data_IF_556362730754
#
_entry.id   IF_556362730754
#
_cell.length_a   1.000
_cell.length_b   1.000
_cell.length_c   1.000
_cell.angle_alpha   90.00
_cell.angle_beta   90.00
_cell.angle_gamma   90.00
#
_symmetry.space_group_name_H-M   'P 1'
#
loop_
_entity.id
_entity.type
_entity.pdbx_description
1 polymer ?
#
# COMPACT_ATOMS: atom_id res chain seq x y z
N UNK A 1 -12.03 -18.47 7.32
CA UNK A 1 -12.31 -19.80 7.32
C UNK A 1 -12.94 -20.14 6.03
N UNK A 2 -13.24 -20.30 4.65
CA UNK A 2 -13.38 -20.72 3.55
C UNK A 2 -11.98 -21.32 3.04
N UNK A 3 -10.94 -20.59 3.13
CA UNK A 3 -9.52 -21.02 3.06
C UNK A 3 -8.51 -20.96 3.74
N UNK A 4 -9.28 -21.96 5.08
CA UNK A 4 -8.42 -22.88 6.18
C UNK A 4 -8.35 -24.06 5.41
N UNK A 5 -7.25 -24.52 5.52
CA UNK A 5 -6.68 -25.45 4.80
C UNK A 5 -6.08 -25.61 2.93
N UNK A 6 -6.78 -24.29 2.11
CA UNK A 6 -6.43 -24.37 1.19
C UNK A 6 -5.22 -23.35 0.74
N UNK A 7 -4.81 -22.19 1.49
CA UNK A 7 -3.56 -21.53 1.89
C UNK A 7 -3.08 -21.74 3.27
N UNK A 8 -1.74 -21.42 3.07
CA UNK A 8 -1.03 -21.35 4.29
C UNK A 8 -1.13 -20.02 4.73
N UNK A 9 -0.98 -19.61 5.56
CA UNK A 9 -0.74 -18.00 6.21
C UNK A 9 0.89 -17.97 6.40
N UNK A 10 1.35 -17.27 6.19
CA UNK A 10 3.16 -16.90 5.98
C UNK A 10 3.27 -16.05 7.06
N UNK A 11 3.00 -14.82 7.10
CA UNK A 11 3.27 -13.92 7.62
C UNK A 11 2.16 -12.30 6.95
N UNK A 12 2.59 -11.33 7.68
CA UNK A 12 2.04 -9.55 6.93
C UNK A 12 2.18 -9.04 8.27
N UNK A 13 2.75 -7.77 7.24
CA UNK A 13 2.81 -6.45 8.04
C UNK A 13 1.60 -5.09 7.78
N UNK A 14 2.26 -4.26 8.78
CA UNK A 14 0.74 -3.29 8.31
C UNK A 14 2.47 -1.55 8.31
N UNK A 15 2.22 -0.64 7.72
CA UNK A 15 3.06 0.14 7.88
C UNK A 15 3.15 0.96 9.54
N UNK A 16 2.44 0.56 10.51
CA UNK A 16 2.33 0.84 11.68
C UNK A 16 3.50 0.46 12.51
N UNK A 17 4.16 -0.19 11.91
CA UNK A 17 5.38 -1.32 12.59
C UNK A 17 4.78 -2.33 13.39
N UNK A 18 3.18 -3.05 12.65
CA UNK A 18 2.98 -3.85 13.38
C UNK A 18 3.34 -5.36 12.45
N UNK A 19 3.59 -6.64 12.53
CA UNK A 19 4.31 -8.10 11.83
C UNK A 19 3.37 -8.61 12.66
N UNK A 20 3.05 -9.72 11.96
CA UNK A 20 2.55 -11.02 12.50
C UNK A 20 2.86 -12.03 11.34
N UNK A 21 3.76 -12.84 11.88
CA UNK A 21 4.51 -14.15 11.42
C UNK A 21 3.80 -15.75 12.11
N UNK A 22 3.43 -15.86 11.01
CA UNK A 22 2.55 -17.40 10.89
C UNK A 22 1.14 -17.08 12.07
N UNK A 23 0.76 -18.32 11.97
CA UNK A 23 -0.87 -18.46 12.64
C UNK A 23 -0.77 -18.67 14.14
N UNK A 24 -0.22 -19.23 14.65
CA UNK A 24 -0.11 -19.19 16.08
C UNK A 24 -0.50 -18.35 16.90
N UNK A 25 -0.43 -17.16 16.97
CA UNK A 25 -1.11 -16.03 17.59
C UNK A 25 -2.10 -14.93 16.49
N UNK A 26 -3.09 -14.87 16.69
CA UNK A 26 -3.91 -13.92 15.32
C UNK A 26 -3.77 -12.34 15.91
N UNK A 27 -2.68 -11.64 16.56
CA UNK A 27 -2.46 -9.91 16.36
C UNK A 27 -1.08 -10.08 16.30
N UNK A 28 -0.36 -9.06 15.98
CA UNK A 28 0.84 -8.53 15.86
C UNK A 28 1.43 -8.91 17.26
N UNK A 29 2.78 -9.10 16.94
CA UNK A 29 3.56 -9.83 17.86
C UNK A 29 4.79 -9.26 17.99
N UNK A 30 5.49 -8.12 18.36
CA UNK A 30 6.73 -7.39 18.36
C UNK A 30 8.20 -8.66 19.07
N UNK A 31 7.48 -9.54 20.29
CA UNK A 31 8.39 -10.89 20.21
C UNK A 31 9.00 -11.53 19.17
N UNK A 32 7.70 -12.00 18.34
CA UNK A 32 8.01 -12.98 17.04
C UNK A 32 8.69 -12.27 15.95
N UNK A 33 8.30 -11.17 15.66
CA UNK A 33 9.28 -10.26 14.76
C UNK A 33 10.48 -10.09 15.16
N UNK A 34 10.90 -9.71 16.40
CA UNK A 34 12.11 -9.31 16.38
C UNK A 34 12.97 -10.73 16.48
N UNK A 35 12.32 -11.80 16.90
CA UNK A 35 13.15 -13.32 17.01
C UNK A 35 13.24 -13.83 15.41
N UNK A 36 12.56 -13.54 14.56
CA UNK A 36 12.61 -13.41 12.73
C UNK A 36 13.72 -12.62 12.69
N UNK A 37 13.49 -11.81 12.87
CA UNK A 37 14.64 -10.33 12.26
C UNK A 37 15.80 -11.15 12.85
N UNK A 38 16.38 -11.48 14.04
CA UNK A 38 17.38 -12.12 14.21
C UNK A 38 17.97 -13.27 13.48
N UNK A 39 16.84 -14.17 13.36
CA UNK A 39 17.00 -15.41 12.79
C UNK A 39 17.54 -15.04 11.18
N UNK A 40 16.92 -14.37 10.68
CA UNK A 40 17.16 -13.87 8.90
C UNK A 40 18.28 -12.85 9.27
N UNK A 41 18.71 -12.11 9.74
CA UNK A 41 20.06 -11.26 10.11
C UNK A 41 21.77 -12.49 10.40
N UNK A 42 21.08 -13.36 11.20
CA UNK A 42 21.72 -14.85 11.20
C UNK A 42 22.36 -15.38 9.55
N UNK A 43 21.08 -15.73 9.45
CA UNK A 43 20.68 -16.09 7.99
C UNK A 43 21.49 -16.02 7.23
N UNK A 44 21.42 -14.18 6.71
CA UNK A 44 22.00 -13.77 5.64
C UNK A 44 23.87 -13.04 6.24
N UNK A 45 24.60 -13.34 7.58
CA UNK A 45 25.63 -12.86 8.27
C UNK A 45 26.03 -14.63 7.94
N UNK A 46 25.67 -15.84 7.51
CA UNK A 46 26.03 -16.98 7.28
C UNK A 46 26.16 -17.05 5.83
N UNK A 47 26.11 -16.34 5.24
CA UNK A 47 26.05 -16.23 3.47
C UNK A 47 26.85 -15.05 3.43
N UNK A 48 27.46 -13.94 4.24
CA UNK A 48 28.58 -13.30 3.70
C UNK A 48 27.97 -11.90 3.74
N UNK A 49 26.20 -11.98 3.71
CA UNK A 49 25.66 -10.64 3.56
C UNK A 49 24.97 -9.76 4.77
N UNK A 50 25.02 -8.44 4.50
CA UNK A 50 24.33 -7.55 5.38
C UNK A 50 22.70 -7.97 5.05
N UNK A 51 21.85 -7.71 6.30
CA UNK A 51 20.52 -7.37 5.74
C UNK A 51 20.20 -6.40 5.20
N UNK A 52 21.40 -5.39 4.84
CA UNK A 52 20.97 -4.14 3.88
C UNK A 52 21.40 -4.97 2.03
N UNK A 53 22.06 -6.00 1.90
CA UNK A 53 22.06 -6.64 0.94
C UNK A 53 21.39 -7.68 0.83
N UNK A 54 20.95 -8.27 1.79
CA UNK A 54 19.76 -9.25 1.28
C UNK A 54 18.50 -8.43 1.26
N UNK A 55 18.06 -7.64 1.49
CA UNK A 55 16.80 -6.67 0.70
C UNK A 55 16.98 -6.21 -0.45
N UNK A 56 18.18 -5.66 -1.00
CA UNK A 56 18.85 -5.09 -2.00
C UNK A 56 18.68 -6.41 -3.12
N UNK A 57 19.34 -8.05 -2.98
CA UNK A 57 18.99 -8.86 -3.83
C UNK A 57 17.79 -9.22 -4.22
N UNK A 58 16.54 -9.24 -3.00
CA UNK A 58 14.93 -8.83 -2.93
C UNK A 58 14.84 -8.22 -4.31
N UNK A 59 15.25 -6.75 -4.53
CA UNK A 59 14.80 -6.00 -5.17
C UNK A 59 15.17 -6.36 -6.16
N UNK A 60 16.38 -6.51 -6.74
CA UNK A 60 17.04 -7.26 -7.70
C UNK A 60 16.02 -8.21 -8.06
N UNK A 61 15.61 -9.44 -7.94
CA UNK A 61 15.45 -10.22 -7.96
C UNK A 61 13.42 -10.32 -8.64
N UNK A 62 13.06 -9.25 -7.80
CA UNK A 62 11.49 -9.35 -7.68
C UNK A 62 11.21 -8.00 -8.21
N UNK A 63 11.61 -6.91 -8.17
CA UNK A 63 11.76 -5.93 -8.42
C UNK A 63 11.58 -4.46 -7.37
N UNK A 64 11.54 -3.40 -7.67
CA UNK A 64 11.41 -2.43 -6.19
C UNK A 64 10.19 -2.26 -6.20
N UNK A 65 9.54 -2.63 -5.08
CA UNK A 65 8.19 -2.24 -4.22
C UNK A 65 8.33 -1.23 -3.45
N UNK A 66 8.23 -0.25 -3.82
CA UNK A 66 8.83 1.48 -2.74
C UNK A 66 6.94 1.91 -2.69
N UNK A 67 6.92 1.86 -1.45
CA UNK A 67 5.73 2.23 -0.37
C UNK A 67 5.89 3.40 0.23
N UNK A 68 4.74 4.37 0.29
CA UNK A 68 4.88 5.44 0.69
C UNK A 68 3.58 6.53 2.09
N UNK A 69 3.66 6.22 3.58
CA UNK A 69 2.46 6.93 3.77
C UNK A 69 2.42 8.25 3.72
N UNK A 70 1.37 8.76 3.69
CA UNK A 70 0.86 10.48 3.80
C UNK A 70 0.08 10.48 4.71
N UNK A 71 -0.01 11.15 6.10
CA UNK A 71 -1.24 11.93 6.53
C UNK A 71 -1.72 13.03 6.93
N UNK A 72 -2.66 13.47 6.37
CA UNK A 72 -2.91 14.87 6.05
C UNK A 72 -4.08 15.15 7.67
N UNK A 73 -3.61 16.34 8.51
CA UNK A 73 -4.30 16.44 9.10
C UNK A 73 -5.13 17.70 8.93
N UNK A 74 -6.55 17.47 9.55
CA UNK A 74 -7.46 18.69 9.43
C UNK A 74 -7.83 19.15 10.85
N UNK A 75 -7.68 20.11 11.52
CA UNK A 75 -7.97 20.65 12.96
C UNK A 75 -9.60 21.13 12.86
N UNK A 76 -10.16 20.38 14.31
CA UNK A 76 -11.14 20.91 14.45
C UNK A 76 -12.65 20.24 14.04
N UNK A 77 -13.96 20.89 14.53
CA UNK A 77 -14.62 20.61 13.54
C UNK A 77 -14.81 20.48 12.50
N UNK A 78 -14.79 21.40 11.49
CA UNK A 78 -14.39 21.50 10.18
C UNK A 78 -13.60 20.80 9.30
N UNK A 79 -12.42 20.42 10.31
CA UNK A 79 -11.63 19.59 9.75
C UNK A 79 -11.78 18.14 9.45
N UNK A 80 -13.25 17.66 10.14
CA UNK A 80 -13.93 16.47 9.77
C UNK A 80 -14.81 16.61 8.63
N UNK A 81 -15.31 17.70 8.42
CA UNK A 81 -16.46 18.05 7.65
C UNK A 81 -15.35 17.74 6.26
N UNK A 82 -14.14 19.01 5.87
CA UNK A 82 -13.44 18.66 4.88
C UNK A 82 -12.59 17.47 4.66
N UNK A 83 -12.64 16.60 5.81
CA UNK A 83 -11.80 15.11 4.94
C UNK A 83 -13.30 14.52 4.27
N UNK A 84 -14.52 14.67 5.29
CA UNK A 84 -15.51 13.97 4.22
C UNK A 84 -16.26 14.31 3.03
N UNK A 85 -15.75 15.69 3.18
CA UNK A 85 -15.77 16.29 1.60
C UNK A 85 -14.97 15.61 0.16
N UNK A 86 -13.69 15.74 0.98
CA UNK A 86 -12.22 15.27 0.07
C UNK A 86 -12.87 13.85 -0.31
N UNK A 87 -13.02 12.97 0.80
CA UNK A 87 -13.67 11.58 0.68
C UNK A 87 -14.72 11.50 -0.49
N UNK A 88 -16.10 12.43 -0.49
CA UNK A 88 -17.09 12.51 -1.53
C UNK A 88 -16.10 12.61 -2.72
N UNK A 89 -15.30 13.55 -2.80
CA UNK A 89 -14.63 14.28 -3.68
C UNK A 89 -14.19 13.28 -5.17
N UNK A 90 -13.29 12.77 -3.98
CA UNK A 90 -12.39 11.41 -4.76
C UNK A 90 -13.61 10.22 -5.37
N UNK A 91 -14.39 10.02 -4.74
CA UNK A 91 -15.45 9.01 -5.27
C UNK A 91 -16.30 9.46 -6.75
N UNK A 92 -16.77 10.88 -6.29
CA UNK A 92 -17.38 11.34 -7.50
C UNK A 92 -16.86 12.17 -8.56
N UNK A 93 -15.43 12.46 -8.39
CA UNK A 93 -14.48 12.76 -9.33
C UNK A 93 -13.35 12.36 -9.37
N UNK A 94 -13.33 10.73 -9.49
CA UNK A 94 -11.65 9.82 -9.43
C UNK A 94 -11.07 10.28 -10.57
N UNK A 95 -9.73 10.28 -10.15
CA UNK A 95 -8.71 10.97 -11.52
C UNK A 95 -8.99 9.88 -12.17
N UNK A 96 -8.42 10.08 -13.76
CA UNK A 96 -8.43 9.07 -15.22
C UNK A 96 -6.91 9.32 -14.96
N UNK A 97 -6.21 9.45 -14.05
CA UNK A 97 -4.91 9.44 -14.45
C UNK A 97 -3.83 9.79 -13.04
N UNK A 98 -3.18 8.91 -12.30
CA UNK A 98 -1.84 9.24 -11.34
C UNK A 98 -0.31 9.13 -11.81
N UNK A 99 0.30 9.84 -11.60
CA UNK A 99 1.59 9.85 -11.44
C UNK A 99 2.07 9.47 -13.10
N UNK A 100 1.29 9.97 -13.80
CA UNK A 100 1.53 10.14 -15.41
C UNK A 100 1.31 8.90 -15.90
N UNK A 101 0.38 7.85 -15.16
CA UNK A 101 -0.35 6.16 -15.31
C UNK A 101 -2.41 6.29 -15.65
N UNK A 102 -2.74 6.06 -16.57
CA UNK A 102 -4.17 5.66 -16.63
C UNK A 102 -4.48 5.16 -15.25
N UNK A 103 -5.94 5.53 -14.66
CA UNK A 103 -6.31 4.49 -13.60
C UNK A 103 -7.20 3.70 -14.46
N UNK A 104 -6.98 2.49 -14.49
CA UNK A 104 -7.54 1.48 -14.59
C UNK A 104 -8.53 0.78 -14.04
N UNK A 105 -8.69 0.54 -12.54
CA UNK A 105 -9.19 0.34 -11.50
C UNK A 105 -9.43 1.16 -10.34
N UNK A 106 -10.85 0.91 -10.14
CA UNK A 106 -10.96 1.61 -8.87
C UNK A 106 -12.21 0.89 -7.72
N UNK A 107 -11.85 0.44 -6.34
CA UNK A 107 -12.55 0.03 -5.80
C UNK A 107 -12.73 0.85 -4.45
N UNK A 108 -14.03 0.53 -4.22
CA UNK A 108 -14.75 1.62 -3.40
C UNK A 108 -15.36 0.39 -1.98
N UNK A 109 -14.69 -0.08 -0.83
CA UNK A 109 -14.85 -0.27 0.28
C UNK A 109 -16.14 -0.22 0.75
N UNK A 110 -16.86 1.39 1.20
CA UNK A 110 -17.65 1.56 1.26
C UNK A 110 -18.90 1.44 1.09
N UNK A 111 -18.80 1.14 -0.71
CA UNK A 111 -20.53 0.51 -1.34
C UNK A 111 -19.67 -1.12 -1.27
N UNK A 112 -18.59 -1.19 -1.67
CA UNK A 112 -18.23 -2.94 -1.68
C UNK A 112 -18.36 -2.97 -3.59
N UNK A 113 -18.03 -1.99 -4.45
CA UNK A 113 -18.25 -1.84 -5.61
C UNK A 113 -16.38 -1.78 -5.89
N UNK A 114 -15.87 -2.26 -7.05
CA UNK A 114 -15.14 -1.82 -8.22
C UNK A 114 -16.00 -2.00 -9.40
N UNK A 115 -14.71 -0.90 -10.40
CA UNK A 115 -15.27 -0.39 -11.74
C UNK A 115 -13.89 -0.95 -12.47
N UNK A 116 -14.17 -1.38 -13.38
CA UNK A 116 -12.84 -1.75 -14.52
C UNK A 116 -13.06 -0.54 -15.55
N UNK A 117 -12.28 0.44 -16.08
CA UNK A 117 -11.67 1.20 -17.32
C UNK A 117 -11.94 0.78 -18.45
N UNK A 118 -11.01 -0.76 -18.20
CA UNK A 118 -10.21 -1.63 -19.58
C UNK A 118 -11.48 -2.18 -20.45
N UNK A 119 -12.31 -2.91 -19.01
CA UNK A 119 -13.41 -3.27 -19.57
C UNK A 119 -14.66 -2.53 -19.88
N UNK A 120 -14.78 -1.56 -18.65
CA UNK A 120 -16.24 -0.99 -18.79
C UNK A 120 -17.19 -1.73 -17.82
N UNK A 121 -16.48 -2.88 -16.61
CA UNK A 121 -17.65 -3.13 -16.19
C UNK A 121 -17.52 -2.71 -14.57
N UNK A 122 -18.51 -2.94 -14.10
CA UNK A 122 -18.68 -2.93 -12.51
C UNK A 122 -18.98 -4.79 -11.81
N UNK A 123 -17.92 -4.57 -11.03
CA UNK A 123 -17.92 -5.57 -10.29
C UNK A 123 -18.83 -5.46 -8.32
N UNK A 124 -18.61 -6.30 -7.64
CA UNK A 124 -18.88 -6.56 -6.32
C UNK A 124 -17.09 -7.35 -5.95
N UNK A 125 -17.15 -6.21 -4.22
CA UNK A 125 -16.02 -6.64 -4.13
C UNK A 125 -16.48 -7.85 -2.71
N UNK A 126 -15.79 -8.97 -2.86
CA UNK A 126 -16.43 -10.07 -1.70
C UNK A 126 -15.37 -10.03 -0.68
N UNK A 127 -16.05 -8.94 0.59
CA UNK A 127 -15.60 -8.56 1.48
C UNK A 127 -16.45 -8.64 2.40
N UNK A 128 -16.23 -9.39 4.05
CA UNK A 128 -16.78 -9.58 5.52
C UNK A 128 -17.91 -8.65 5.65
N UNK A 129 -17.41 -7.31 5.45
CA UNK A 129 -17.83 -5.87 5.83
C UNK A 129 -17.14 -4.74 5.08
N UNK A 130 -18.01 -3.69 5.32
CA UNK A 130 -18.05 -2.27 4.83
C UNK A 130 -16.64 -1.73 5.48
N UNK A 131 -15.44 -1.22 4.24
CA UNK A 131 -14.89 -0.07 5.42
C UNK A 131 -15.10 1.53 4.26
N UNK A 132 -14.07 2.73 4.96
CA UNK A 132 -14.08 3.91 4.19
C UNK A 132 -13.22 3.84 3.82
N UNK A 133 -12.82 3.00 2.82
CA UNK A 133 -11.29 3.06 2.13
C UNK A 133 -12.01 3.27 0.41
N UNK A 134 -11.20 3.93 -0.01
CA UNK A 134 -11.19 4.14 -1.41
C UNK A 134 -9.88 3.59 -1.98
N UNK A 135 -9.60 3.07 -3.55
CA UNK A 135 -8.40 2.25 -3.88
C UNK A 135 -8.10 2.72 -5.25
N UNK A 136 -7.40 3.46 -5.53
CA UNK A 136 -6.81 3.42 -7.30
C UNK A 136 -5.81 2.09 -7.82
N UNK A 137 -5.69 1.89 -8.73
CA UNK A 137 -4.80 1.15 -9.74
C UNK A 137 -4.89 1.74 -10.89
N UNK A 138 -3.69 1.73 -11.16
CA UNK A 138 -3.18 2.05 -12.41
C UNK A 138 -2.39 1.40 -13.36
N UNK A 139 -2.33 1.20 -14.47
CA UNK A 139 -2.17 0.81 -15.92
C UNK A 139 -0.20 0.00 -15.24
N UNK A 140 0.44 1.12 -14.91
CA UNK A 140 1.77 0.11 -14.44
C UNK A 140 1.76 -0.16 -13.03
N UNK A 141 0.42 -0.36 -12.44
CA UNK A 141 0.88 -1.29 -11.00
C UNK A 141 0.73 -0.25 -10.08
N UNK A 142 0.68 0.88 -10.05
CA UNK A 142 0.84 1.74 -8.94
C UNK A 142 -0.87 1.56 -8.02
N UNK A 143 -0.53 1.79 -7.06
CA UNK A 143 -2.07 1.74 -6.38
C UNK A 143 -1.60 2.38 -5.27
N UNK A 144 -2.91 3.54 -4.80
CA UNK A 144 -2.94 4.22 -4.30
C UNK A 144 -4.76 3.90 -3.27
N UNK A 145 -3.86 3.95 -1.95
CA UNK A 145 -5.43 3.59 -1.24
C UNK A 145 -5.17 5.20 -0.09
N UNK A 146 -7.08 5.47 0.06
CA UNK A 146 -7.00 6.69 0.42
C UNK A 146 -8.11 6.24 2.26
N UNK A 147 -8.06 6.40 3.22
CA UNK A 147 -8.79 6.05 4.25
C UNK A 147 -8.41 7.15 4.99
N UNK A 148 -9.79 7.61 5.60
CA UNK A 148 -9.54 8.41 6.71
C UNK A 148 -9.81 7.81 8.24
N UNK A 149 -9.44 8.30 9.27
CA UNK A 149 -9.20 7.96 10.49
C UNK A 149 -10.77 7.63 11.35
N UNK A 150 -10.79 6.73 12.09
CA UNK A 150 -12.14 7.04 12.64
C UNK A 150 -12.18 7.60 13.79
N UNK A 151 -11.33 8.03 14.08
CA UNK A 151 -10.77 8.55 15.79
C UNK A 151 -9.96 10.18 15.39
N UNK A 152 -9.99 10.65 14.68
CA UNK A 152 -9.02 11.57 14.49
C UNK A 152 -9.49 12.08 13.25
N UNK A 153 -9.32 13.49 13.08
CA UNK A 153 -9.77 14.26 11.94
C UNK A 153 -8.21 14.54 10.71
N UNK A 154 -8.20 13.31 10.93
CA UNK A 154 -6.62 12.96 9.68
C UNK A 154 -7.54 12.38 8.38
N UNK A 155 -6.56 12.00 7.13
CA UNK A 155 -6.97 11.60 6.00
C UNK A 155 -5.29 10.87 5.65
N UNK A 156 -5.86 9.37 5.22
CA UNK A 156 -4.30 8.99 4.80
C UNK A 156 -4.38 8.52 3.61
N UNK A 157 -3.26 8.57 3.13
CA UNK A 157 -2.95 8.58 1.85
C UNK A 157 -1.58 6.41 1.35
N UNK A 158 -1.71 5.97 1.26
CA UNK A 158 -1.12 4.72 0.95
C UNK A 158 -0.24 4.68 -1.03
N UNK A 159 0.62 5.17 -1.19
CA UNK A 159 1.27 4.62 -2.41
C UNK A 159 2.28 3.93 -2.26
N UNK A 160 1.76 2.85 -3.07
CA UNK A 160 2.87 2.12 -3.66
C UNK A 160 2.91 2.21 -5.26
N UNK A 161 4.43 1.99 -5.73
CA UNK A 161 4.88 2.28 -6.97
C UNK A 161 5.79 1.06 -7.17
N UNK A 162 5.57 -0.06 -8.26
CA UNK A 162 6.68 -1.05 -8.80
C UNK A 162 7.69 -0.97 -10.10
N UNK A 163 8.82 -0.93 -10.31
CA UNK A 163 9.70 -0.33 -10.61
C UNK A 163 10.73 -1.93 -10.52
N UNK A 164 10.71 -2.45 -12.26
CA UNK A 164 11.47 -3.46 -12.41
C UNK A 164 13.16 -3.19 -12.55
N UNK A 165 14.19 -3.68 -12.03
CA UNK A 165 15.36 -3.45 -11.80
C UNK A 165 16.05 -4.59 -12.34
N UNK A 166 16.84 -4.19 -13.48
CA UNK A 166 18.02 -5.66 -13.16
C UNK A 166 19.67 -4.99 -12.83
N UNK A 167 19.87 -4.39 -11.95
CA UNK A 167 20.94 -4.04 -11.40
C UNK A 167 21.33 -2.91 -10.43
N UNK A 168 22.32 -2.90 -9.67
CA UNK A 168 21.96 -1.95 -8.80
C UNK A 168 22.22 -0.76 -8.59
N UNK A 169 22.84 0.24 -9.74
CA UNK A 169 22.42 1.42 -10.48
C UNK A 169 21.08 1.85 -10.90
N UNK A 170 20.34 0.72 -11.58
CA UNK A 170 19.05 0.83 -11.88
C UNK A 170 18.01 1.08 -10.67
N UNK A 171 18.78 0.00 -9.23
CA UNK A 171 18.12 -0.10 -8.26
C UNK A 171 18.05 1.31 -7.08
N UNK A 172 19.16 2.27 -7.72
CA UNK A 172 19.44 3.45 -7.30
C UNK A 172 18.84 4.45 -7.59
N UNK A 173 18.56 4.40 -8.96
CA UNK A 173 18.18 5.58 -9.78
C UNK A 173 16.00 5.26 -9.78
N UNK A 174 15.96 3.75 -9.44
CA UNK A 174 14.32 3.57 -9.11
C UNK A 174 13.68 4.14 -7.70
N UNK A 175 14.70 4.37 -6.49
CA UNK A 175 14.17 4.73 -5.61
C UNK A 175 14.13 6.74 -5.79
N UNK A 176 14.75 6.97 -6.53
CA UNK A 176 14.63 8.58 -6.83
C UNK A 176 13.46 8.64 -8.09
N UNK A 177 13.07 8.18 -8.68
CA UNK A 177 12.22 7.92 -9.59
C UNK A 177 10.83 7.71 -9.02
N UNK A 178 10.86 6.75 -8.25
CA UNK A 178 10.25 6.30 -6.97
C UNK A 178 9.01 7.77 -6.38
N UNK A 179 10.17 8.19 -5.53
CA UNK A 179 9.93 9.45 -4.61
C UNK A 179 9.46 10.84 -5.72
N UNK A 180 9.69 11.00 -7.00
CA UNK A 180 9.32 11.74 -7.67
C UNK A 180 7.99 11.59 -8.42
N UNK A 181 7.64 10.17 -8.86
CA UNK A 181 6.57 9.76 -9.18
C UNK A 181 5.49 9.75 -7.83
N UNK A 182 5.65 9.38 -6.87
CA UNK A 182 4.83 9.48 -5.68
C UNK A 182 4.75 11.09 -5.40
N UNK A 183 5.24 12.00 -5.29
CA UNK A 183 4.82 13.65 -5.48
C UNK A 183 4.18 13.82 -6.36
N UNK A 184 4.24 13.52 -7.95
CA UNK A 184 3.51 13.63 -8.65
C UNK A 184 1.70 13.08 -8.41
N UNK A 185 1.90 12.09 -8.15
CA UNK A 185 0.71 11.26 -7.69
C UNK A 185 -0.22 12.04 -6.67
N UNK A 186 0.74 13.00 -5.50
CA UNK A 186 0.28 13.66 -4.24
C UNK A 186 -0.48 14.85 -4.77
N UNK A 187 0.52 15.49 -6.07
CA UNK A 187 -0.23 16.85 -6.46
C UNK A 187 -1.36 16.17 -7.44
N UNK A 188 -1.55 14.97 -8.06
CA UNK A 188 -2.35 15.09 -8.68
C UNK A 188 -3.83 14.45 -8.01
N UNK A 189 -3.38 14.20 -6.40
CA UNK A 189 -4.56 14.23 -6.09
C UNK A 189 -5.01 15.76 -4.75
N UNK A 190 -4.12 16.73 -4.99
CA UNK A 190 -4.33 17.98 -4.78
C UNK A 190 -4.02 17.82 -3.41
N UNK A 191 -3.00 17.24 -2.87
CA UNK A 191 -2.20 17.28 -1.30
C UNK A 191 -1.05 17.60 -1.58
#
# INVERSE_FOLDING_TARGET
RENEGRRRYIGGGEESYGFLWEDFIRDKSSVSACALFCEMAAWALDRGMSVYRLIRSIYLEYGLYYEKGLSVVRKGKSGAEEIEAMMRNYREYAPVELGGSPVQEILDYASLEGKDFTGGEKFSLDMPTTSNVLQYKTEDGTKVSIRPSGTEPKIKFYIGVHFSVANEQELDRAYIVAEEKIATILHDLGV
#
